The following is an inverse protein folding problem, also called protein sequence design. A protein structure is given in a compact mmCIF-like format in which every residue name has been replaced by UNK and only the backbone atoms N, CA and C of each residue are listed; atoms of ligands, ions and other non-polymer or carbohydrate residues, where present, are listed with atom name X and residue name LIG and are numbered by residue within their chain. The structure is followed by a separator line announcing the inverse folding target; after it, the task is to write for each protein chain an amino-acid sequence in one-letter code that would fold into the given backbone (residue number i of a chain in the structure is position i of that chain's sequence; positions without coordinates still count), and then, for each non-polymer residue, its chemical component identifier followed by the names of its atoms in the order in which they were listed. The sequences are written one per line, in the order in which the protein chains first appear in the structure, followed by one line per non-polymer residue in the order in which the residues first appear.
data_IF_143043329121
#
_entry.id   IF_143043329121
#
_cell.length_a   1.000
_cell.length_b   1.000
_cell.length_c   1.000
_cell.angle_alpha   90.00
_cell.angle_beta   90.00
_cell.angle_gamma   90.00
#
_symmetry.space_group_name_H-M   'P 1'
#
loop_
_entity.id
_entity.type
_entity.pdbx_description
1 polymer ?
#
# COMPACT_ATOMS: atom_id res chain seq x y z
N UNK A 1 6.43 13.04 5.31
CA UNK A 1 5.89 13.21 6.05
C UNK A 1 4.67 12.00 6.34
N UNK A 2 4.41 10.98 7.33
CA UNK A 2 3.40 10.39 7.25
C UNK A 2 1.62 11.05 7.38
N UNK A 3 2.05 12.42 7.26
CA UNK A 3 0.48 13.05 7.38
C UNK A 3 0.14 13.28 5.59
N UNK A 4 0.48 13.01 4.71
CA UNK A 4 0.00 12.83 3.24
C UNK A 4 -0.71 11.69 2.88
N UNK A 5 -1.95 11.71 2.37
CA UNK A 5 -2.88 10.73 2.27
C UNK A 5 -3.15 11.43 0.37
N UNK A 6 -3.63 10.54 -0.04
CA UNK A 6 -4.07 8.71 0.38
C UNK A 6 -2.81 8.19 0.03
N UNK A 7 -2.60 7.46 0.98
CA UNK A 7 -1.46 5.70 1.36
C UNK A 7 -1.87 5.21 1.15
N UNK A 8 -1.08 3.85 0.73
CA UNK A 8 -1.00 2.83 0.69
C UNK A 8 -0.81 1.58 1.52
N UNK A 9 -1.35 1.13 2.60
CA UNK A 9 -0.84 0.46 3.24
C UNK A 9 -0.86 -0.76 3.20
N UNK A 10 0.31 -1.56 2.88
CA UNK A 10 0.86 -3.22 3.09
C UNK A 10 0.88 -3.81 4.33
N UNK A 11 -0.40 -4.36 4.63
CA UNK A 11 -0.94 -5.02 5.73
C UNK A 11 -0.62 -6.70 5.71
N UNK A 12 0.19 -7.85 5.85
CA UNK A 12 -0.20 -8.90 5.67
C UNK A 12 0.17 -9.51 3.88
N UNK A 13 0.76 -9.02 3.46
CA UNK A 13 0.93 -8.27 1.67
C UNK A 13 -0.24 -8.77 1.11
N UNK A 14 -1.54 -8.27 1.87
CA UNK A 14 -2.84 -7.52 1.42
C UNK A 14 -2.47 -5.47 1.16
N UNK A 15 -2.72 -5.49 0.22
CA UNK A 15 -2.71 -3.55 0.02
C UNK A 15 -4.32 -3.19 0.46
N UNK A 16 -4.22 -2.41 1.42
CA UNK A 16 -5.28 -1.17 1.53
C UNK A 16 -4.94 0.53 1.57
N UNK A 17 -6.13 0.56 0.77
CA UNK A 17 -5.90 2.26 0.47
C UNK A 17 -6.63 3.46 1.79
N UNK A 18 -5.55 4.09 2.91
CA UNK A 18 -6.45 4.70 3.63
C UNK A 18 -6.13 6.30 2.75
N UNK A 19 -7.24 7.02 2.38
CA UNK A 19 -7.64 8.40 2.07
C UNK A 19 -7.78 9.78 3.04
N UNK A 20 -7.80 9.00 4.66
CA UNK A 20 -7.09 10.15 5.90
C UNK A 20 -6.88 9.08 6.55
N UNK A 21 -6.42 10.02 7.57
CA UNK A 21 -6.40 9.03 9.40
C UNK A 21 -7.18 8.68 10.10
N UNK A 22 -8.28 8.65 9.57
CA UNK A 22 -9.21 7.55 10.18
C UNK A 22 -9.45 6.67 9.50
N UNK A 23 -9.65 6.11 8.02
CA UNK A 23 -9.41 5.59 7.54
C UNK A 23 -8.28 4.32 7.70
N UNK A 24 -7.41 5.03 7.95
CA UNK A 24 -5.76 4.52 8.62
C UNK A 24 -5.84 3.29 9.81
N UNK A 25 -6.36 4.10 10.54
CA UNK A 25 -6.80 3.62 11.70
C UNK A 25 -7.99 2.68 11.78
N UNK A 26 -8.86 2.73 10.91
CA UNK A 26 -9.83 1.90 10.76
C UNK A 26 -9.24 0.13 10.33
N UNK A 27 -7.85 0.53 8.90
CA UNK A 27 -7.41 -0.55 8.29
C UNK A 27 -6.64 -1.56 9.20
N UNK A 28 -5.79 -0.55 10.58
CA UNK A 28 -4.82 -0.72 11.36
C UNK A 28 -5.85 -1.77 13.25
N UNK A 29 -7.17 -1.34 12.82
CA UNK A 29 -8.24 -1.79 13.70
C UNK A 29 -8.01 -3.58 14.37
N UNK A 30 -7.74 -3.80 12.76
CA UNK A 30 -7.76 -5.46 12.86
C UNK A 30 -6.60 -6.09 12.95
N UNK A 31 -5.42 -5.23 12.93
CA UNK A 31 -4.16 -6.05 13.32
C UNK A 31 -3.37 -5.84 14.59
N UNK A 32 -3.01 -7.10 14.69
CA UNK A 32 -2.15 -7.22 16.37
C UNK A 32 -0.99 -6.83 16.43
N UNK A 33 -1.12 -6.37 17.65
CA UNK A 33 0.23 -5.38 17.94
C UNK A 33 1.89 -5.99 17.58
N UNK A 34 1.72 -7.09 17.56
CA UNK A 34 2.91 -7.98 16.78
C UNK A 34 3.41 -7.34 15.25
N UNK A 35 2.12 -7.37 14.83
CA UNK A 35 2.25 -7.51 13.13
C UNK A 35 2.35 -5.81 12.87
N UNK A 36 1.95 -4.66 13.54
CA UNK A 36 2.05 -3.18 13.69
C UNK A 36 3.57 -3.06 13.02
N UNK A 37 4.65 -3.82 13.41
CA UNK A 37 5.70 -3.56 13.32
C UNK A 37 6.09 -3.91 11.84
N UNK A 38 5.46 -5.04 11.54
CA UNK A 38 5.56 -5.26 9.98
C UNK A 38 4.71 -4.33 8.31
N UNK A 39 4.22 -3.79 9.22
CA UNK A 39 2.99 -2.89 8.17
C UNK A 39 4.38 -1.66 7.56
N UNK A 40 3.83 -1.49 5.91
CA UNK A 40 4.58 -1.10 5.65
C UNK A 40 3.67 -0.09 4.94
N UNK A 41 4.27 1.56 4.84
CA UNK A 41 3.29 2.70 4.46
C UNK A 41 3.86 3.11 3.08
N UNK A 42 3.80 3.14 1.89
CA UNK A 42 3.83 3.87 0.73
C UNK A 42 3.38 5.15 0.34
N UNK A 43 3.68 6.08 0.82
CA UNK A 43 3.50 7.99 0.98
C UNK A 43 3.31 8.37 -0.71
N UNK A 44 2.94 9.31 -0.46
CA UNK A 44 2.21 10.43 -1.64
C UNK A 44 4.10 10.39 -2.48
N UNK A 45 4.90 10.36 -2.21
CA UNK A 45 6.21 11.17 -1.99
C UNK A 45 6.55 9.80 -2.88
N UNK A 46 6.80 8.88 -2.71
CA UNK A 46 7.07 7.33 -3.08
C UNK A 46 7.87 6.71 -2.44
N UNK A 47 7.51 7.24 -1.00
CA UNK A 47 9.02 6.32 -0.16
C UNK A 47 8.10 5.48 0.45
N UNK A 48 8.54 4.12 0.88
CA UNK A 48 8.19 2.98 1.94
C UNK A 48 8.91 3.49 3.42
N UNK A 49 7.87 3.90 4.29
CA UNK A 49 7.95 4.03 5.65
C UNK A 49 7.16 3.08 6.98
N UNK A 50 7.70 2.72 7.70
CA UNK A 50 6.74 2.06 8.64
C UNK A 50 6.21 3.23 9.23
N UNK A 51 5.03 2.57 10.66
CA UNK A 51 3.69 3.37 11.06
C UNK A 51 4.70 4.67 11.95
N UNK A 52 5.61 4.31 12.01
CA UNK A 52 6.08 5.62 12.91
C UNK A 52 7.27 6.69 11.76
N UNK A 53 7.08 6.34 10.77
CA UNK A 53 7.38 7.08 9.65
C UNK A 53 8.77 6.75 9.19
N UNK A 54 9.78 5.97 9.55
CA UNK A 54 11.65 5.66 9.54
C UNK A 54 11.10 4.70 7.76
N UNK A 55 12.01 5.38 7.00
CA UNK A 55 12.45 4.84 5.88
C UNK A 55 12.18 3.08 6.10
N UNK A 56 11.73 2.36 5.54
CA UNK A 56 11.92 0.82 5.52
C UNK A 56 12.27 0.23 4.14
N UNK A 57 12.74 -0.73 3.53
CA UNK A 57 12.96 -1.52 2.76
C UNK A 57 12.23 -1.46 1.57
N UNK A 58 11.80 -0.94 0.19
CA UNK A 58 10.97 -0.87 -0.23
C UNK A 58 10.35 -2.37 -1.40
N UNK A 59 9.96 -3.07 -1.48
CA UNK A 59 8.90 -4.27 -2.13
C UNK A 59 9.90 -4.01 -3.24
N UNK A 60 10.29 -5.14 -4.16
CA UNK A 60 10.53 -5.56 -5.62
C UNK A 60 9.43 -5.05 -6.15
N UNK A 61 9.57 -4.09 -7.51
CA UNK A 61 8.53 -3.93 -8.22
C UNK A 61 7.45 -4.47 -8.78
N UNK A 62 8.23 -6.16 -8.36
CA UNK A 62 7.31 -7.46 -8.83
C UNK A 62 6.10 -7.48 -7.97
N UNK A 63 6.49 -7.44 -6.65
CA UNK A 63 6.06 -7.58 -5.25
C UNK A 63 4.85 -6.59 -5.63
N UNK A 64 5.56 -5.15 -5.65
CA UNK A 64 4.54 -3.98 -5.93
C UNK A 64 2.83 -4.06 -6.66
N UNK A 65 3.50 -5.15 -7.87
CA UNK A 65 2.67 -5.55 -8.86
C UNK A 65 1.69 -6.32 -8.05
N UNK A 66 1.94 -7.59 -7.83
CA UNK A 66 1.09 -8.11 -7.61
C UNK A 66 0.20 -8.01 -6.24
N UNK A 67 0.65 -6.95 -5.32
CA UNK A 67 0.02 -6.24 -4.71
C UNK A 67 -1.34 -5.77 -4.82
N UNK A 68 -1.17 -4.58 -5.87
CA UNK A 68 -1.89 -3.90 -6.45
C UNK A 68 -2.70 -4.27 -7.20
N UNK A 69 -2.63 -5.51 -8.23
CA UNK A 69 -3.21 -5.85 -9.21
C UNK A 69 -4.17 -7.11 -8.43
N UNK A 70 -3.87 -7.81 -7.01
CA UNK A 70 -4.73 -8.43 -5.88
C UNK A 70 -5.54 -7.68 -5.29
N UNK A 71 -4.99 -6.30 -5.47
CA UNK A 71 -5.96 -5.39 -4.56
C UNK A 71 -7.30 -5.26 -5.78
N UNK A 72 -7.32 -4.70 -6.80
CA UNK A 72 -8.17 -4.24 -7.61
C UNK A 72 -8.29 -5.39 -8.30
N UNK A 73 -8.23 -6.37 -8.50
CA UNK A 73 -8.92 -7.51 -8.64
C UNK A 73 -10.30 -7.86 -7.52
N UNK A 74 -9.54 -7.63 -6.33
CA UNK A 74 -10.81 -8.11 -4.86
C UNK A 74 -11.64 -6.74 -5.40
N UNK A 75 -11.55 -5.48 -5.94
CA UNK A 75 -12.24 -4.17 -6.00
C UNK A 75 -13.18 -4.59 -7.64
N UNK A 76 -13.06 -5.77 -8.39
CA UNK A 76 -13.65 -6.11 -9.40
C UNK A 76 -12.98 -5.74 -10.51
N UNK A 77 -11.64 -5.36 -10.87
CA UNK A 77 -11.32 -5.01 -11.95
C UNK A 77 -10.47 -6.21 -12.68
N UNK A 78 -10.94 -6.58 -13.70
CA UNK A 78 -10.37 -7.55 -14.74
C UNK A 78 -9.07 -7.43 -15.73
N UNK A 79 -8.47 -7.92 -16.33
CA UNK A 79 -7.49 -7.83 -17.14
C UNK A 79 -6.09 -7.64 -16.89
N UNK A 80 -5.64 -7.48 -15.36
CA UNK A 80 -4.38 -6.80 -14.84
C UNK A 80 -3.14 -8.25 -14.80
N UNK A 81 -3.81 -9.23 -15.71
CA UNK A 81 -2.15 -10.27 -15.75
C UNK A 81 -0.76 -9.88 -16.64
N UNK A 82 -1.37 -8.52 -17.73
CA UNK A 82 -0.06 -8.27 -18.40
C UNK A 82 1.11 -7.08 -17.49
N UNK A 83 0.70 -6.82 -16.20
CA UNK A 83 0.97 -5.85 -15.39
C UNK A 83 1.87 -6.61 -14.47
N UNK A 84 3.39 -6.87 -14.99
CA UNK A 84 4.60 -8.28 -14.30
C UNK A 84 5.15 -6.91 -13.02
N UNK A 85 5.88 -5.41 -13.65
CA UNK A 85 5.94 -5.12 -12.86
C UNK A 85 5.61 -3.33 -12.31
N UNK A 86 5.55 -2.56 -11.35
CA UNK A 86 5.25 -1.51 -11.15
C UNK A 86 6.16 -0.58 -10.65
N UNK A 87 6.58 0.82 -10.97
CA UNK A 87 6.91 2.01 -9.76
C UNK A 87 5.74 2.56 -9.09
N UNK A 88 6.82 2.75 -7.73
CA UNK A 88 5.40 3.85 -6.84
C UNK A 88 4.72 4.35 -7.17
N UNK A 89 5.28 5.35 -8.59
CA UNK A 89 4.08 6.57 -9.34
C UNK A 89 3.19 5.48 -9.93
N UNK A 90 3.40 4.72 -10.66
CA UNK A 90 2.79 3.40 -11.66
C UNK A 90 1.81 3.05 -10.52
N UNK A 91 1.87 2.56 -9.48
CA UNK A 91 0.82 1.94 -8.83
C UNK A 91 -0.48 2.75 -7.98
N UNK A 92 -0.02 4.36 -7.92
CA UNK A 92 -0.80 5.40 -7.81
C UNK A 92 -1.98 5.44 -8.96
N UNK A 93 -1.05 5.83 -9.97
CA UNK A 93 -1.96 6.01 -11.41
C UNK A 93 -2.65 5.02 -11.72
N UNK A 94 -2.55 3.90 -11.17
CA UNK A 94 -3.51 2.87 -11.59
C UNK A 94 -4.63 2.33 -10.83
N UNK A 95 -4.21 2.94 -9.61
CA UNK A 95 -5.89 2.81 -8.18
C UNK A 95 -6.12 4.18 -8.95
N UNK A 96 -5.90 5.43 -9.22
CA UNK A 96 -6.27 6.61 -9.50
C UNK A 96 -6.30 7.32 -8.42
N UNK A 97 -5.29 7.57 -7.49
CA UNK A 97 -5.15 8.42 -6.68
C UNK A 97 -3.84 9.55 -7.08
#
# INVERSE_FOLDING_TARGET
MLNSFPQLLVIYNELEIAHNQQEQQECLHSVTQSELNDVRVLNKQGDFVDLQGTACPAPSGEQLAQLVTTYLLNEGQCCLGKIKTLSTTQAFDLLGL
#
